data_IF_790660397714
#
_entry.id   IF_790660397714
#
_cell.length_a   1.000
_cell.length_b   1.000
_cell.length_c   1.000
_cell.angle_alpha   90.00
_cell.angle_beta   90.00
_cell.angle_gamma   90.00
#
_symmetry.space_group_name_H-M   'P 1'
#
loop_
_entity.id
_entity.type
_entity.pdbx_description
1 polymer ?
#
# COMPACT_ATOMS: atom_id res chain seq x y z
N UNK A 1 -2.75 -20.72 12.53
CA UNK A 1 -1.97 -20.84 11.09
C UNK A 1 -0.75 -20.40 11.33
N UNK A 2 0.54 -20.68 11.49
CA UNK A 2 1.79 -20.38 11.52
C UNK A 2 2.34 -18.88 10.92
N UNK A 3 2.91 -18.10 10.92
CA UNK A 3 2.77 -17.09 9.81
C UNK A 3 3.75 -17.19 8.67
N UNK A 4 4.78 -18.44 9.27
CA UNK A 4 5.30 -18.84 8.21
C UNK A 4 5.00 -19.64 6.81
N UNK A 5 3.68 -20.47 7.46
CA UNK A 5 2.59 -21.26 6.42
C UNK A 5 1.90 -19.86 5.81
N UNK A 6 1.75 -19.01 6.79
CA UNK A 6 0.43 -17.73 6.03
C UNK A 6 1.01 -17.15 5.06
N UNK A 7 2.43 -16.48 5.02
CA UNK A 7 3.52 -16.01 4.17
C UNK A 7 3.85 -17.32 3.39
N UNK A 8 3.94 -17.81 3.00
CA UNK A 8 4.37 -19.13 1.70
C UNK A 8 4.62 -18.25 0.75
N UNK A 9 5.62 -18.31 0.24
CA UNK A 9 6.06 -17.25 -1.13
C UNK A 9 5.66 -17.79 -2.19
N UNK A 10 5.34 -19.53 -2.49
CA UNK A 10 4.19 -19.52 -3.42
C UNK A 10 2.96 -19.26 -3.58
N UNK A 11 2.26 -18.75 -2.46
CA UNK A 11 0.74 -18.41 -2.59
C UNK A 11 0.98 -16.48 -1.65
N UNK A 12 1.41 -15.85 -1.64
CA UNK A 12 1.78 -14.61 -1.35
C UNK A 12 2.25 -13.69 -2.19
N UNK A 13 1.68 -12.54 -2.12
CA UNK A 13 1.72 -10.95 -2.86
C UNK A 13 1.84 -10.28 -1.84
N UNK A 14 3.31 -9.24 -2.31
CA UNK A 14 3.26 -7.57 -1.31
C UNK A 14 2.61 -6.98 -2.24
N UNK A 15 1.45 -6.02 -1.23
CA UNK A 15 0.97 -4.27 -1.87
C UNK A 15 1.08 -3.45 -0.92
N UNK A 16 1.98 -2.45 -1.87
CA UNK A 16 2.51 -1.29 -1.21
C UNK A 16 1.32 -0.31 -1.40
N UNK A 17 0.48 -0.23 -0.69
CA UNK A 17 -0.59 1.38 -0.87
C UNK A 17 0.30 2.76 -0.81
N UNK A 18 -0.17 3.15 -1.96
CA UNK A 18 0.17 4.67 -1.76
C UNK A 18 1.38 5.56 -1.42
N UNK A 19 2.81 4.41 -1.70
CA UNK A 19 4.02 5.12 -1.11
C UNK A 19 5.04 5.71 -2.44
N UNK A 20 3.95 7.00 -2.93
CA UNK A 20 4.56 7.55 -3.89
C UNK A 20 5.19 8.78 -3.43
N UNK A 21 6.15 9.59 -3.86
CA UNK A 21 6.90 11.17 -3.76
C UNK A 21 5.98 11.95 -3.48
N UNK A 22 5.01 12.22 -3.93
CA UNK A 22 3.69 13.03 -3.72
C UNK A 22 3.19 13.22 -2.55
N UNK A 23 2.93 11.52 -2.00
CA UNK A 23 2.30 11.08 -0.95
C UNK A 23 3.35 11.20 0.40
N UNK A 24 4.37 10.41 0.53
CA UNK A 24 5.13 10.51 1.39
C UNK A 24 6.36 10.47 1.01
N UNK A 25 6.99 10.99 -0.12
CA UNK A 25 8.14 11.11 -0.19
C UNK A 25 8.70 12.65 -0.54
N UNK A 26 9.50 12.92 -1.16
CA UNK A 26 10.45 14.37 -1.25
C UNK A 26 9.48 15.66 -1.84
N UNK A 27 8.40 15.03 -2.79
CA UNK A 27 7.54 15.92 -2.98
C UNK A 27 5.93 16.13 -2.49
N UNK A 28 6.22 15.47 -1.18
CA UNK A 28 4.64 14.97 -0.37
C UNK A 28 3.76 16.58 -0.28
N UNK A 29 2.70 16.71 -0.62
CA UNK A 29 1.82 17.63 -0.29
C UNK A 29 0.91 17.15 0.92
N UNK A 30 1.38 16.31 2.01
CA UNK A 30 0.68 15.83 3.03
C UNK A 30 1.63 15.41 4.10
N UNK A 31 2.27 16.74 4.15
CA UNK A 31 3.41 16.83 5.17
C UNK A 31 3.07 15.76 6.94
N UNK A 32 1.94 16.15 7.27
CA UNK A 32 1.87 14.96 8.50
C UNK A 32 1.92 13.79 8.35
N UNK A 33 1.18 13.29 7.35
CA UNK A 33 1.51 11.69 6.60
C UNK A 33 2.39 11.19 6.49
N UNK A 34 3.35 12.23 5.44
CA UNK A 34 4.99 11.89 5.21
C UNK A 34 6.06 12.14 7.00
N UNK A 35 5.53 12.83 7.76
CA UNK A 35 5.91 12.80 8.96
C UNK A 35 5.81 11.38 9.40
N UNK A 36 4.26 10.98 9.81
CA UNK A 36 3.97 9.71 10.26
C UNK A 36 4.40 8.69 9.77
N UNK A 37 4.71 8.32 8.67
CA UNK A 37 5.48 7.15 7.36
C UNK A 37 6.92 7.22 7.55
N UNK A 38 7.45 8.41 8.20
CA UNK A 38 8.94 8.65 8.81
C UNK A 38 9.42 7.79 9.47
N UNK A 39 8.48 8.16 10.55
CA UNK A 39 8.59 7.80 11.63
C UNK A 39 8.11 6.32 12.63
N UNK A 40 6.90 6.01 11.65
CA UNK A 40 6.55 4.52 11.81
C UNK A 40 7.49 3.54 11.19
N UNK A 41 8.47 4.05 10.33
CA UNK A 41 9.35 3.11 9.77
C UNK A 41 8.73 2.83 8.58
N UNK A 42 7.63 3.41 7.84
CA UNK A 42 7.10 2.68 6.10
C UNK A 42 8.52 3.37 5.50
N UNK A 43 8.90 4.13 5.66
CA UNK A 43 10.24 4.68 4.52
C UNK A 43 11.69 4.07 4.54
N UNK A 44 11.67 2.98 5.71
CA UNK A 44 12.86 2.21 6.14
C UNK A 44 12.49 0.57 6.09
N UNK A 45 11.46 0.39 6.49
CA UNK A 45 11.04 -1.42 6.50
C UNK A 45 10.21 -1.42 5.56
N UNK A 46 9.16 -1.10 5.01
CA UNK A 46 8.85 -1.10 3.42
C UNK A 46 9.61 -1.56 1.90
N UNK A 47 10.82 -1.09 2.01
CA UNK A 47 11.54 -1.06 1.41
C UNK A 47 12.35 -2.39 1.70
N UNK A 48 12.48 -2.66 2.79
CA UNK A 48 13.09 -3.98 3.51
C UNK A 48 12.64 -5.21 3.10
N UNK A 49 11.01 -4.96 3.41
CA UNK A 49 10.14 -5.97 2.70
C UNK A 49 10.18 -6.15 1.68
N UNK A 50 10.24 -5.64 0.66
CA UNK A 50 9.95 -5.51 -0.71
C UNK A 50 10.98 -6.14 -1.38
N UNK A 51 12.53 -5.94 -0.88
CA UNK A 51 13.81 -6.62 -1.27
C UNK A 51 14.06 -7.59 -0.96
N UNK A 52 13.27 -8.28 0.61
CA UNK A 52 13.19 -9.52 0.85
C UNK A 52 11.72 -10.53 -0.06
N UNK A 53 10.71 -10.10 0.24
CA UNK A 53 9.92 -10.37 -1.16
C UNK A 53 10.35 -11.22 -2.63
N UNK A 54 11.32 -9.98 -2.98
CA UNK A 54 11.86 -10.50 -4.35
C UNK A 54 12.89 -11.34 -4.33
N UNK A 55 13.96 -11.40 -3.04
CA UNK A 55 14.89 -12.80 -2.76
C UNK A 55 13.84 -14.06 -3.38
N UNK A 56 12.93 -13.71 -2.60
CA UNK A 56 11.40 -15.13 -2.38
C UNK A 56 10.80 -15.21 -3.65
N UNK A 57 11.28 -14.76 -4.64
CA UNK A 57 10.06 -14.86 -5.90
C UNK A 57 8.79 -14.48 -5.17
N UNK A 58 8.32 -13.54 -4.56
CA UNK A 58 7.01 -13.01 -4.21
C UNK A 58 6.93 -11.62 -4.53
N UNK A 59 6.07 -11.78 -5.62
CA UNK A 59 5.88 -10.65 -6.35
C UNK A 59 5.19 -9.41 -5.75
N UNK A 60 6.03 -7.94 -5.69
CA UNK A 60 5.62 -7.01 -5.61
C UNK A 60 4.74 -6.02 -6.27
N UNK A 61 3.51 -5.56 -5.75
CA UNK A 61 2.32 -4.97 -6.13
C UNK A 61 2.53 -3.37 -5.84
N UNK A 62 2.35 -2.25 -6.42
CA UNK A 62 1.89 -1.23 -5.99
C UNK A 62 1.05 -0.53 -6.48
N UNK A 63 0.02 -0.55 -5.58
CA UNK A 63 -1.23 0.15 -5.63
C UNK A 63 -0.94 1.93 -5.97
N UNK A 64 -1.24 2.39 -6.39
CA UNK A 64 -0.61 3.78 -6.61
C UNK A 64 -2.03 4.86 -6.74
N UNK A 65 -2.50 6.09 -6.50
CA UNK A 65 -3.40 6.68 -6.84
C UNK A 65 -2.50 7.47 -7.97
N UNK A 66 -3.58 8.08 -9.03
CA UNK A 66 -2.89 8.81 -9.99
C UNK A 66 -4.70 9.36 -10.92
N UNK A 67 -4.05 10.51 -11.21
CA UNK A 67 -5.53 11.25 -11.81
C UNK A 67 -4.78 11.93 -13.03
N UNK A 68 -5.63 12.25 -14.19
CA UNK A 68 -5.31 12.69 -15.73
C UNK A 68 -5.31 13.96 -15.08
N UNK A 69 -4.74 14.88 -15.70
CA UNK A 69 -4.29 16.11 -16.08
C UNK A 69 -5.21 16.93 -16.42
N UNK A 70 -6.29 16.34 -17.22
CA UNK A 70 -7.61 17.15 -17.09
C UNK A 70 -8.64 16.93 -15.82
N UNK A 71 -8.52 16.15 -15.61
CA UNK A 71 -9.24 15.64 -14.02
C UNK A 71 -10.79 14.68 -15.13
N UNK A 72 -10.60 14.57 -16.31
CA UNK A 72 -11.70 13.39 -16.40
C UNK A 72 -11.67 12.47 -16.19
N UNK A 73 -12.83 12.07 -15.42
CA UNK A 73 -13.44 10.62 -14.97
C UNK A 73 -12.89 10.81 -13.56
N UNK A 74 -12.29 12.03 -12.77
CA UNK A 74 -12.16 11.83 -11.56
C UNK A 74 -13.72 12.81 -11.04
N UNK A 75 -14.27 12.08 -9.08
CA UNK A 75 -15.24 12.40 -8.81
C UNK A 75 -15.10 13.31 -7.55
N UNK A 76 -16.16 14.38 -6.90
CA UNK A 76 -15.68 15.01 -5.54
C UNK A 76 -16.15 14.74 -4.61
N UNK A 77 -17.02 13.48 -5.01
CA UNK A 77 -18.36 13.14 -4.16
C UNK A 77 -17.95 13.04 -2.47
N UNK A 78 -16.79 13.38 -2.42
CA UNK A 78 -16.40 13.03 -0.45
C UNK A 78 -15.19 14.59 -0.70
N UNK A 79 -15.17 14.38 0.63
CA UNK A 79 -14.23 15.78 1.11
C UNK A 79 -12.91 15.34 0.30
N UNK A 80 -11.85 14.23 0.69
CA UNK A 80 -10.93 13.75 0.13
C UNK A 80 -10.54 13.78 -1.05
N UNK A 81 -11.44 13.66 -2.14
CA UNK A 81 -11.53 13.48 -3.57
C UNK A 81 -11.41 15.11 -3.73
N UNK A 82 -12.41 16.00 -3.18
CA UNK A 82 -12.53 17.00 -3.64
C UNK A 82 -11.17 18.13 -3.66
N UNK A 83 -10.65 17.78 -2.46
CA UNK A 83 -9.33 18.31 -2.20
C UNK A 83 -8.21 17.54 -2.78
N UNK A 84 -8.30 16.31 -3.52
CA UNK A 84 -7.00 16.09 -4.03
C UNK A 84 -7.61 16.53 -5.66
N UNK A 85 -8.73 17.08 -6.30
CA UNK A 85 -9.04 17.64 -7.36
C UNK A 85 -7.75 19.17 -7.21
N UNK A 86 -8.10 19.52 -6.22
CA UNK A 86 -7.96 20.91 -5.71
C UNK A 86 -6.37 21.04 -6.03
N UNK A 87 -5.93 20.01 -5.54
CA UNK A 87 -4.52 19.97 -4.93
C UNK A 87 -3.90 19.52 -6.61
N UNK A 88 -4.13 19.06 -7.53
CA UNK A 88 -3.90 18.37 -8.69
C UNK A 88 -4.17 19.96 -9.96
N UNK A 89 -5.36 20.91 -9.28
CA UNK A 89 -5.47 22.52 -10.27
C UNK A 89 -4.23 23.03 -9.50
N UNK A 90 -3.65 22.96 -8.65
CA UNK A 90 -2.45 23.84 -7.73
C UNK A 90 -0.94 23.40 -8.44
N UNK A 91 -1.58 22.06 -9.02
CA UNK A 91 0.17 21.53 -9.75
C UNK A 91 0.85 20.69 -8.75
N UNK A 92 0.32 20.29 -7.59
CA UNK A 92 0.44 19.55 -6.67
C UNK A 92 0.22 18.60 -6.16
N UNK A 93 -0.90 17.65 -7.10
CA UNK A 93 -1.26 16.34 -7.36
C UNK A 93 -0.44 15.16 -7.89
N UNK A 94 -1.06 14.04 -7.66
CA UNK A 94 -0.87 12.98 -8.21
C UNK A 94 -1.48 12.61 -9.41
N UNK A 95 -0.67 14.09 -10.49
CA UNK A 95 -0.78 13.69 -12.06
C UNK A 95 -0.16 12.27 -12.55
N UNK A 96 -0.49 11.60 -13.56
CA UNK A 96 -0.01 10.74 -14.40
C UNK A 96 1.35 11.31 -15.36
N UNK A 97 2.15 10.46 -15.34
CA UNK A 97 3.63 11.39 -15.73
C UNK A 97 4.51 11.98 -15.08
N UNK A 98 3.68 12.59 -14.12
CA UNK A 98 4.60 13.62 -13.24
C UNK A 98 5.51 12.88 -12.34
N UNK A 99 6.69 13.23 -11.74
CA UNK A 99 7.27 13.15 -10.58
C UNK A 99 6.79 12.59 -9.56
N UNK A 100 5.44 13.22 -8.70
CA UNK A 100 4.74 13.34 -7.42
C UNK A 100 4.05 11.73 -7.43
N UNK A 101 3.49 10.91 -8.63
CA UNK A 101 2.91 10.19 -9.35
C UNK A 101 3.86 8.92 -9.08
N UNK A 102 5.02 8.99 -8.75
CA UNK A 102 5.56 8.10 -9.02
C UNK A 102 6.49 7.68 -7.85
N UNK A 103 6.68 6.14 -7.38
CA UNK A 103 7.10 5.66 -5.95
C UNK A 103 8.30 6.82 -5.65
N UNK A 104 8.49 6.27 -4.35
CA UNK A 104 9.91 6.53 -3.54
C UNK A 104 10.44 5.60 -3.84
N UNK A 105 12.06 6.28 -4.43
CA UNK A 105 12.86 5.35 -5.15
C UNK A 105 13.52 4.12 -4.27
N UNK A 106 13.27 4.69 -3.00
CA UNK A 106 13.46 2.95 -2.43
C UNK A 106 12.97 1.93 -2.33
N UNK A 107 11.87 2.11 -2.95
CA UNK A 107 10.41 1.22 -3.50
C UNK A 107 10.34 0.75 -4.13
N UNK A 108 11.24 0.74 -5.21
CA UNK A 108 11.39 0.65 -6.72
C UNK A 108 10.44 1.31 -7.75
N UNK A 109 9.97 1.31 -8.98
CA UNK A 109 9.48 0.01 -9.24
C UNK A 109 11.00 -0.98 -9.44
N UNK A 110 10.82 -2.67 -9.31
CA UNK A 110 12.31 -3.01 -10.02
C UNK A 110 11.24 -3.78 -11.47
N UNK A 111 12.14 -4.60 -12.39
CA UNK A 111 11.43 -5.04 -13.47
C UNK A 111 10.60 -6.00 -12.96
N UNK A 112 10.53 -6.84 -11.97
CA UNK A 112 9.71 -7.58 -11.76
C UNK A 112 8.37 -7.32 -11.09
N UNK A 113 8.53 -6.17 -11.33
CA UNK A 113 7.08 -5.24 -9.85
C UNK A 113 6.19 -5.02 -10.77
N UNK A 114 4.63 -5.26 -10.36
CA UNK A 114 3.65 -5.04 -10.99
C UNK A 114 2.93 -3.39 -10.31
N UNK A 115 3.16 -2.24 -11.61
CA UNK A 115 1.92 -0.85 -10.73
C UNK A 115 0.88 -1.03 -11.25
N UNK A 116 -0.19 -1.19 -10.18
CA UNK A 116 -1.52 -1.13 -10.11
C UNK A 116 -1.92 0.10 -10.43
N UNK A 117 -2.25 1.52 -11.15
CA UNK A 117 -2.89 2.64 -10.77
C UNK A 117 -4.27 2.59 -10.83
N UNK A 118 -4.69 3.65 -10.19
CA UNK A 118 -6.10 3.74 -9.62
C UNK A 118 -6.27 5.28 -10.04
N UNK A 119 -7.30 5.67 -11.16
CA UNK A 119 -7.28 6.73 -11.46
C UNK A 119 -8.54 7.39 -10.73
N UNK A 120 -9.59 7.64 -10.58
CA UNK A 120 -10.04 7.27 -8.59
C UNK A 120 -10.76 6.83 -7.89
N UNK A 121 -11.15 7.00 -6.82
CA UNK A 121 -11.53 6.05 -5.47
C UNK A 121 -10.57 6.21 -4.71
N UNK A 122 -10.83 5.17 -3.69
CA UNK A 122 -9.92 4.68 -2.47
C UNK A 122 -9.06 3.97 -2.16
N UNK A 123 -9.65 2.82 -2.32
CA UNK A 123 -9.75 1.15 -2.15
C UNK A 123 -8.84 0.40 -3.55
N UNK A 124 -7.65 0.35 -3.38
CA UNK A 124 -7.08 -0.49 -4.95
C UNK A 124 -7.50 -1.04 -5.57
N UNK A 125 -8.49 -2.45 -4.89
CA UNK A 125 -9.63 -2.99 -5.92
C UNK A 125 -10.44 -2.73 -6.83
N UNK A 126 -11.16 -0.97 -6.24
CA UNK A 126 -12.43 -0.97 -7.03
C UNK A 126 -11.62 -0.17 -8.30
N UNK A 127 -11.97 -0.57 -9.52
CA UNK A 127 -11.73 0.16 -10.92
C UNK A 127 -9.98 -0.25 -11.18
N UNK A 128 -9.57 -1.32 -11.03
CA UNK A 128 -8.43 -1.60 -10.93
C UNK A 128 -8.01 -3.20 -10.98
N UNK A 129 -7.12 -3.53 -12.17
CA UNK A 129 -6.56 -4.83 -12.32
C UNK A 129 -5.79 -5.61 -10.86
N UNK A 130 -6.17 -4.76 -9.81
CA UNK A 130 -5.50 -5.85 -8.32
C UNK A 130 -5.88 -7.25 -8.58
N UNK A 131 -7.46 -7.25 -8.36
CA UNK A 131 -7.93 -8.17 -7.75
C UNK A 131 -7.17 -9.94 -9.28
N UNK A 132 -7.40 -9.11 -9.90
CA UNK A 132 -6.95 -10.26 -11.24
C UNK A 132 -5.69 -11.10 -11.56
N UNK A 133 -4.73 -9.66 -11.61
CA UNK A 133 -3.62 -10.20 -11.55
C UNK A 133 -3.21 -11.15 -9.84
N UNK A 134 -3.72 -10.41 -8.82
CA UNK A 134 -3.63 -11.19 -7.68
C UNK A 134 -4.12 -13.08 -8.09
N UNK A 135 -5.01 -13.10 -8.34
CA UNK A 135 -5.37 -14.61 -8.87
C UNK A 135 -5.01 -15.55 -9.60
N UNK A 136 -3.95 -14.07 -11.36
CA UNK A 136 -3.27 -14.86 -12.08
C UNK A 136 -2.14 -15.44 -11.49
N UNK A 137 -1.71 -14.74 -10.36
CA UNK A 137 -0.42 -14.91 -9.67
C UNK A 137 -0.55 -16.45 -8.74
N UNK A 138 -2.07 -17.04 -8.48
CA UNK A 138 -2.11 -18.15 -7.90
C UNK A 138 -2.23 -17.60 -6.21
N UNK A 139 -1.78 -16.40 -5.67
CA UNK A 139 -1.59 -15.98 -4.75
C UNK A 139 -3.20 -16.02 -3.78
N UNK A 140 -2.86 -16.00 -2.75
CA UNK A 140 -4.17 -16.13 -1.62
C UNK A 140 -3.95 -14.85 -0.08
N UNK A 141 -2.73 -15.20 -0.12
CA UNK A 141 -1.99 -14.29 1.05
C UNK A 141 -1.83 -12.69 0.30
N UNK A 142 -1.97 -11.45 0.96
CA UNK A 142 -1.59 -10.10 0.23
C UNK A 142 -0.94 -9.82 1.77
N UNK A 143 0.10 -9.65 1.94
CA UNK A 143 1.48 -8.55 2.71
C UNK A 143 1.27 -7.13 2.47
N UNK A 144 0.25 -6.65 3.02
CA UNK A 144 -0.35 -4.88 3.32
C UNK A 144 0.81 -3.71 3.88
N UNK A 145 1.17 -2.87 2.88
CA UNK A 145 2.19 -2.14 3.47
C UNK A 145 1.55 -0.76 3.32
N UNK A 146 2.29 0.31 3.58
CA UNK A 146 1.90 2.02 3.26
C UNK A 146 1.25 2.56 3.71
N UNK A 147 0.32 3.65 3.10
CA UNK A 147 -0.51 5.38 3.79
C UNK A 147 -1.67 4.63 3.39
N UNK A 148 -3.15 5.20 3.80
CA UNK A 148 -3.20 5.73 5.02
C UNK A 148 -3.77 3.87 5.59
N UNK A 149 -3.54 4.20 6.80
CA UNK A 149 -3.75 3.20 8.04
C UNK A 149 -5.61 3.55 7.76
N UNK A 150 -5.84 4.65 7.97
CA UNK A 150 -7.28 4.98 8.10
C UNK A 150 -8.13 5.02 6.95
N UNK A 151 -7.67 5.06 5.71
CA UNK A 151 -8.09 4.95 4.72
C UNK A 151 -7.97 3.95 3.42
N UNK A 152 -6.73 3.97 3.56
CA UNK A 152 -6.00 3.44 2.35
C UNK A 152 -5.86 1.66 2.42
N UNK A 153 -5.04 1.04 3.73
CA UNK A 153 -5.00 0.14 4.56
C UNK A 153 -5.76 -0.21 5.01
N UNK A 154 -6.29 0.22 5.52
CA UNK A 154 -8.09 -0.43 6.02
C UNK A 154 -8.67 -0.58 5.07
N UNK A 155 -9.06 -0.27 3.21
CA UNK A 155 -9.79 -0.27 2.80
C UNK A 155 -9.38 -1.41 1.88
N UNK A 156 -7.70 -1.63 1.63
CA UNK A 156 -7.31 -2.61 0.72
C UNK A 156 -7.68 -3.92 2.14
N UNK A 157 -7.88 -3.64 3.15
CA UNK A 157 -7.65 -4.96 4.05
C UNK A 157 -9.33 -5.83 3.95
N UNK A 158 -10.72 -4.58 4.04
CA UNK A 158 -11.73 -4.71 3.81
C UNK A 158 -11.82 -5.37 2.60
N UNK A 159 -11.57 -5.29 1.40
CA UNK A 159 -11.34 -5.58 -0.27
C UNK A 159 -11.57 -6.94 -0.21
N UNK A 160 -9.93 -6.71 -0.10
CA UNK A 160 -9.31 -8.22 0.46
C UNK A 160 -9.57 -9.30 0.89
N UNK A 161 -10.33 -8.58 1.95
CA UNK A 161 -11.25 -10.11 2.87
C UNK A 161 -12.41 -10.32 2.37
N UNK A 162 -12.91 -9.14 1.66
CA UNK A 162 -14.04 -9.38 0.54
C UNK A 162 -14.11 -10.77 -0.30
N UNK A 163 -13.14 -10.41 -0.79
CA UNK A 163 -12.45 -11.04 -2.17
C UNK A 163 -11.95 -12.41 -1.71
N UNK A 164 -11.89 -13.16 -0.40
CA UNK A 164 -11.74 -13.97 -0.13
C UNK A 164 -9.98 -14.23 0.26
N UNK A 165 -9.23 -13.31 0.08
CA UNK A 165 -7.67 -13.13 0.35
C UNK A 165 -7.61 -13.20 2.10
N UNK A 166 -6.65 -13.78 2.30
CA UNK A 166 -5.89 -14.07 3.72
C UNK A 166 -4.65 -12.23 3.76
N UNK A 167 -5.04 -11.09 4.67
CA UNK A 167 -4.11 -10.67 5.01
C UNK A 167 -3.46 -10.28 5.80
N UNK A 168 -1.94 -9.92 5.49
CA UNK A 168 -0.78 -10.04 6.68
C UNK A 168 -0.32 -8.22 6.94
N UNK A 169 -0.37 -7.75 8.15
CA UNK A 169 -0.11 -6.12 7.73
C UNK A 169 1.07 -6.31 8.96
N UNK A 170 2.29 -5.81 8.35
CA UNK A 170 3.29 -5.56 9.13
C UNK A 170 3.25 -4.14 10.22
N UNK A 171 3.20 -4.43 11.58
CA UNK A 171 2.26 -2.87 12.16
C UNK A 171 3.80 -1.56 12.22
N UNK A 172 4.56 -1.67 11.45
CA UNK A 172 6.25 -0.94 11.50
C UNK A 172 6.01 -0.33 9.94
N UNK A 173 5.46 -0.92 9.20
CA UNK A 173 5.60 -0.49 8.12
C UNK A 173 4.24 0.10 7.57
N UNK A 174 3.52 0.73 8.05
CA UNK A 174 2.27 1.04 7.66
C UNK A 174 2.01 2.41 8.77
N UNK A 175 1.23 3.60 8.18
CA UNK A 175 0.85 4.59 8.78
C UNK A 175 -0.32 5.03 8.27
N UNK A 176 -1.12 6.54 9.82
CA UNK A 176 -2.18 6.33 9.21
C UNK A 176 -1.82 8.54 10.05
N UNK A 177 -2.63 8.97 10.18
CA UNK A 177 -2.99 10.66 10.50
C UNK A 177 -4.20 10.88 11.12
N UNK A 178 -4.84 10.80 12.18
CA UNK A 178 -4.01 11.20 13.16
C UNK A 178 -2.91 10.36 13.60
N UNK A 179 -1.74 9.72 14.29
CA UNK A 179 -1.03 8.97 15.10
C UNK A 179 -1.57 7.64 15.79
N UNK A 180 -2.31 8.37 16.36
CA UNK A 180 -3.25 7.83 17.53
C UNK A 180 -4.35 6.67 16.92
N UNK A 181 -4.94 7.92 16.43
CA UNK A 181 -6.24 7.12 15.43
C UNK A 181 -5.79 5.90 14.71
N UNK A 182 -3.97 5.87 13.59
CA UNK A 182 -4.23 5.06 13.41
C UNK A 182 -3.24 4.08 14.31
N UNK A 183 -2.85 3.81 15.35
CA UNK A 183 -2.70 2.80 16.28
C UNK A 183 -4.19 2.35 16.78
N UNK A 184 -5.31 3.07 16.96
CA UNK A 184 -6.71 2.23 17.05
C UNK A 184 -7.12 1.71 16.06
N UNK A 185 -6.87 1.83 14.95
CA UNK A 185 -7.34 1.50 14.02
C UNK A 185 -6.14 -0.08 13.71
N UNK A 186 -5.51 -0.02 13.30
CA UNK A 186 -4.36 -1.48 14.03
C UNK A 186 -4.91 -2.17 15.05
N UNK A 187 -5.44 -1.96 16.04
CA UNK A 187 -5.77 -2.52 17.89
C UNK A 187 -7.07 -2.99 17.25
N UNK A 188 -7.57 -1.89 16.97
CA UNK A 188 -9.52 -2.41 17.06
C UNK A 188 -10.21 -3.07 15.76
N UNK A 189 -9.30 -2.12 14.87
CA UNK A 189 -9.84 -3.00 13.40
C UNK A 189 -9.05 -4.12 12.33
N UNK A 190 -8.00 -3.90 12.07
CA UNK A 190 -7.20 -4.74 11.49
C UNK A 190 -7.02 -5.62 12.31
N UNK A 191 -6.77 -5.76 13.45
CA UNK A 191 -6.49 -7.00 14.03
C UNK A 191 -7.62 -7.70 14.20
N UNK A 192 -8.80 -7.99 13.72
CA UNK A 192 -10.27 -8.68 13.31
C UNK A 192 -9.92 -9.21 11.80
N UNK A 193 -9.47 -8.42 10.79
CA UNK A 193 -9.49 -8.51 9.91
C UNK A 193 -8.01 -8.75 8.92
N UNK A 194 -6.99 -8.72 9.58
CA UNK A 194 -5.38 -9.51 9.68
C UNK A 194 -4.51 -10.09 10.24
N UNK A 195 -3.87 -10.41 9.85
CA UNK A 195 -2.80 -11.17 11.35
C UNK A 195 -2.19 -9.82 11.27
N UNK A 196 -1.61 -9.41 11.97
CA UNK A 196 -0.64 -8.51 12.70
C UNK A 196 0.79 -9.59 12.68
N UNK A 197 1.73 -8.35 12.05
CA UNK A 197 3.03 -8.95 12.58
C UNK A 197 3.91 -7.95 12.46
N UNK A 198 5.42 -8.04 12.59
CA UNK A 198 6.71 -6.95 12.43
C UNK A 198 7.42 -7.60 11.26
N UNK A 199 8.12 -6.39 10.56
CA UNK A 199 8.99 -6.59 9.53
C UNK A 199 9.83 -7.38 9.81
N UNK A 200 10.88 -7.46 10.69
CA UNK A 200 11.61 -8.73 11.34
C UNK A 200 10.77 -10.00 11.27
N UNK A 201 10.07 -10.00 11.80
CA UNK A 201 8.81 -11.85 11.88
C UNK A 201 8.59 -11.80 10.78
N UNK A 202 8.33 -10.88 9.98
CA UNK A 202 7.98 -11.43 8.28
C UNK A 202 9.10 -11.99 7.56
N UNK A 203 10.24 -11.04 7.31
CA UNK A 203 11.44 -11.66 6.79
C UNK A 203 11.92 -12.57 7.42
N UNK A 204 11.97 -12.46 8.63
CA UNK A 204 12.28 -14.67 8.97
C UNK A 204 11.75 -15.56 8.31
N UNK A 205 10.25 -15.30 8.65
CA UNK A 205 9.38 -16.06 8.07
C UNK A 205 9.70 -16.47 6.65
N UNK A 206 9.93 -15.77 6.15
CA UNK A 206 10.61 -15.95 4.61
C UNK A 206 11.86 -16.82 4.33
N UNK A 207 12.73 -16.15 5.45
CA UNK A 207 14.33 -16.79 5.43
C UNK A 207 14.27 -18.34 5.52
N UNK A 208 12.71 -19.15 5.98
CA UNK A 208 12.74 -20.51 6.26
C UNK A 208 12.76 -21.20 5.05
N UNK A 209 12.54 -20.46 3.67
CA UNK A 209 12.24 -21.24 2.38
C UNK A 209 13.46 -20.90 1.58
N UNK A 210 14.49 -21.53 2.19
CA UNK A 210 16.10 -21.36 1.66
C UNK A 210 16.26 -22.80 0.82
#
# INVERSE_FOLDING_TARGET
MELTELVNPKHTVVVTMEVQRGVVGDLSSFPDLQSAAENSGVLSNGPSICTAARAQSVRVLHAVATNRADNAGSITNCRMLAASEKMNQAGAGLVEHTEGAELVPTFGPEPEDILVPRLHGLTPFTSTSLDQIIRNLNAQTIVALGVSLNIGVIGLALSAVDLGYQVVIPTDAVAGVPVEYGREILDRSLSLLATLTTTEELIEAWGTYE
#
